data_IF_223282052785
#
_entry.id   IF_223282052785
#
_cell.length_a   1.000
_cell.length_b   1.000
_cell.length_c   1.000
_cell.angle_alpha   90.00
_cell.angle_beta   90.00
_cell.angle_gamma   90.00
#
_symmetry.space_group_name_H-M   'P 1'
#
loop_
_entity.id
_entity.type
_entity.pdbx_description
1 polymer ?
#
# COMPACT_ATOMS: atom_id res chain seq x y z
N UNK A 1 -16.50 -13.49 32.48
CA UNK A 1 -16.10 -12.81 31.42
C UNK A 1 -15.90 -13.89 30.59
N UNK A 2 -16.94 -14.48 29.32
CA UNK A 2 -16.71 -15.19 28.15
C UNK A 2 -15.40 -15.16 27.61
N UNK A 3 -15.06 -16.61 27.43
CA UNK A 3 -13.62 -16.36 27.33
C UNK A 3 -13.70 -16.13 25.73
N UNK A 4 -12.99 -15.42 24.65
CA UNK A 4 -13.24 -15.92 23.09
C UNK A 4 -12.47 -16.98 22.77
N UNK A 5 -13.31 -17.82 21.73
CA UNK A 5 -12.87 -18.95 21.12
C UNK A 5 -11.52 -18.89 20.62
N UNK A 6 -10.61 -19.86 20.84
CA UNK A 6 -9.46 -19.69 20.29
C UNK A 6 -9.56 -20.00 18.70
N UNK A 7 -8.60 -19.61 17.88
CA UNK A 7 -8.50 -19.70 15.95
C UNK A 7 -8.53 -21.22 16.13
N UNK A 8 -9.16 -21.60 14.51
CA UNK A 8 -8.88 -22.67 14.37
C UNK A 8 -7.81 -22.87 13.66
N UNK A 9 -6.91 -22.13 13.32
CA UNK A 9 -5.99 -21.93 12.03
C UNK A 9 -4.91 -20.80 12.32
N UNK A 10 -3.79 -20.45 11.93
CA UNK A 10 -3.20 -19.69 11.54
C UNK A 10 -3.40 -18.84 10.99
N UNK A 11 -4.20 -19.52 9.79
CA UNK A 11 -4.89 -18.28 8.56
C UNK A 11 -6.02 -16.95 8.85
N UNK A 12 -7.38 -18.04 9.81
CA UNK A 12 -7.73 -17.41 10.46
C UNK A 12 -7.44 -16.39 12.05
N UNK A 13 -6.36 -16.91 12.38
CA UNK A 13 -6.06 -15.76 13.30
C UNK A 13 -5.16 -14.65 12.90
N UNK A 14 -4.20 -14.77 11.63
CA UNK A 14 -3.95 -13.62 10.64
C UNK A 14 -4.78 -12.48 10.10
N UNK A 15 -6.18 -13.39 9.51
CA UNK A 15 -7.44 -12.69 9.00
C UNK A 15 -7.77 -11.89 10.15
N UNK A 16 -7.97 -12.18 10.95
CA UNK A 16 -8.72 -11.26 12.38
C UNK A 16 -7.68 -10.55 12.63
N UNK A 17 -6.23 -10.58 13.43
CA UNK A 17 -5.30 -9.83 13.43
C UNK A 17 -5.19 -8.18 12.54
N UNK A 18 -5.79 -8.66 11.07
CA UNK A 18 -5.46 -7.82 10.05
C UNK A 18 -6.57 -6.89 10.21
N UNK A 19 -7.73 -7.05 10.63
CA UNK A 19 -9.15 -7.33 10.51
C UNK A 19 -8.92 -6.55 11.73
N UNK A 20 -8.73 -6.64 12.82
CA UNK A 20 -8.77 -5.40 14.31
C UNK A 20 -7.71 -4.10 13.95
N UNK A 21 -6.14 -4.50 13.78
CA UNK A 21 -5.71 -3.45 13.04
C UNK A 21 -5.95 -2.59 11.80
N UNK A 22 -6.77 -2.65 11.17
CA UNK A 22 -7.25 -1.72 10.24
C UNK A 22 -8.84 -0.96 10.92
N UNK A 23 -9.23 -1.66 12.24
CA UNK A 23 -10.39 -0.76 12.51
C UNK A 23 -9.61 0.27 13.59
N UNK A 24 -8.98 -0.65 14.63
CA UNK A 24 -7.84 -0.03 15.64
C UNK A 24 -7.22 1.44 15.18
N UNK A 25 -6.58 1.09 14.46
CA UNK A 25 -5.43 2.24 13.82
C UNK A 25 -6.07 2.77 12.34
N UNK A 26 -7.53 2.95 12.56
CA UNK A 26 -7.92 3.95 11.64
C UNK A 26 -7.53 5.21 11.45
N UNK A 27 -7.13 5.75 9.98
CA UNK A 27 -6.85 7.52 10.19
C UNK A 27 -5.39 7.23 10.38
N UNK A 28 -4.54 6.18 11.02
CA UNK A 28 -3.05 6.92 11.77
C UNK A 28 -1.91 6.28 10.70
N UNK A 29 -2.71 6.16 9.44
CA UNK A 29 -1.28 6.19 8.57
C UNK A 29 -0.71 4.55 8.67
N UNK A 30 -1.22 3.73 9.38
CA UNK A 30 -0.50 2.18 9.11
C UNK A 30 -0.87 1.48 7.72
N UNK A 31 -2.36 1.71 7.36
CA UNK A 31 -3.17 0.96 6.34
C UNK A 31 -2.16 0.68 5.17
N UNK A 32 -1.66 1.31 4.62
CA UNK A 32 -0.69 1.24 3.38
C UNK A 32 0.37 0.62 3.57
N UNK A 33 1.66 1.15 4.61
CA UNK A 33 2.55 0.29 4.87
C UNK A 33 2.30 -1.16 5.52
N UNK A 34 0.87 -1.83 6.47
CA UNK A 34 0.47 -3.01 6.69
C UNK A 34 0.57 -3.67 5.36
N UNK A 35 -0.23 -3.06 4.12
CA UNK A 35 -0.84 -3.75 2.78
C UNK A 35 0.27 -3.98 2.05
N UNK A 36 1.61 -3.25 2.15
CA UNK A 36 2.62 -3.57 1.28
C UNK A 36 3.40 -4.60 1.91
N UNK A 37 3.53 -4.44 3.27
CA UNK A 37 4.50 -6.01 4.25
C UNK A 37 3.97 -7.14 4.19
N UNK A 38 2.54 -6.84 3.97
CA UNK A 38 1.98 -8.60 4.13
C UNK A 38 1.98 -8.53 2.41
N UNK A 39 1.97 -7.74 1.17
CA UNK A 39 2.00 -8.57 -0.36
C UNK A 39 0.96 -8.22 -0.64
N UNK A 40 0.12 -8.02 -0.24
CA UNK A 40 -1.51 -7.90 -0.42
C UNK A 40 -2.09 -6.14 -1.18
N UNK A 41 -1.11 -5.56 -1.06
CA UNK A 41 -1.73 -3.83 -1.46
C UNK A 41 -2.27 -3.76 -2.70
N UNK A 42 -1.48 -4.41 -4.14
CA UNK A 42 -1.98 -4.87 -4.93
C UNK A 42 -3.85 -5.06 -5.16
N UNK A 43 -4.03 -6.23 -4.59
CA UNK A 43 -5.12 -6.95 -4.49
C UNK A 43 -6.46 -5.59 -3.63
N UNK A 44 -5.93 -5.05 -2.67
CA UNK A 44 -6.82 -4.70 -1.93
C UNK A 44 -7.12 -3.44 -1.97
N UNK A 45 -6.07 -1.83 -2.51
CA UNK A 45 -6.26 -1.13 -3.35
C UNK A 45 -7.51 -1.48 -4.25
N UNK A 46 -7.42 -2.03 -5.67
CA UNK A 46 -7.64 -2.08 -6.79
C UNK A 46 -9.06 -3.01 -6.54
N UNK A 47 -9.22 -3.53 -5.32
CA UNK A 47 -10.65 -3.90 -5.01
C UNK A 47 -11.63 -2.82 -4.44
N UNK A 48 -10.77 -2.17 -3.57
CA UNK A 48 -11.17 -0.48 -3.48
C UNK A 48 -11.49 0.35 -3.97
N UNK A 49 -10.90 0.73 -4.95
CA UNK A 49 -11.18 1.37 -6.10
C UNK A 49 -12.07 1.38 -7.37
N UNK A 50 -12.34 -0.19 -7.45
CA UNK A 50 -13.63 -0.57 -8.44
C UNK A 50 -14.61 -0.42 -7.59
N UNK A 51 -15.08 -0.05 -6.14
CA UNK A 51 -16.02 -0.11 -5.72
C UNK A 51 -16.10 1.51 -5.61
N UNK A 52 -15.20 2.17 -5.12
CA UNK A 52 -15.17 3.65 -4.61
C UNK A 52 -15.23 4.71 -6.12
N UNK A 53 -14.70 3.87 -7.06
CA UNK A 53 -14.91 4.70 -8.72
C UNK A 53 -16.19 4.42 -8.89
N UNK A 54 -17.07 3.80 -8.28
CA UNK A 54 -18.94 4.14 -8.94
C UNK A 54 -19.60 4.93 -7.67
N UNK A 55 -19.37 4.37 -6.02
CA UNK A 55 -19.91 5.71 -5.49
C UNK A 55 -19.57 6.83 -5.35
N UNK A 56 -18.06 7.12 -5.60
CA UNK A 56 -17.77 8.42 -5.34
C UNK A 56 -16.84 9.08 -6.57
N UNK A 57 -17.59 9.03 -8.23
CA UNK A 57 -16.98 9.27 -9.18
C UNK A 57 -16.01 10.44 -9.77
N UNK A 58 -16.38 11.51 -9.21
CA UNK A 58 -16.06 12.98 -8.96
C UNK A 58 -14.56 12.70 -8.17
N UNK A 59 -14.73 11.92 -6.86
CA UNK A 59 -13.36 12.23 -5.92
C UNK A 59 -12.39 10.88 -6.77
N UNK A 60 -12.59 10.21 -7.37
CA UNK A 60 -11.76 8.82 -7.94
C UNK A 60 -11.55 9.38 -9.32
N UNK A 61 -12.21 10.00 -9.93
CA UNK A 61 -11.89 10.14 -11.58
C UNK A 61 -10.15 10.72 -12.18
N UNK A 62 -10.11 9.53 -12.75
CA UNK A 62 -8.51 9.44 -13.51
C UNK A 62 -7.76 9.02 -12.86
N UNK A 63 -8.25 7.79 -11.05
CA UNK A 63 -7.34 6.95 -10.61
C UNK A 63 -6.87 5.95 -11.63
N UNK A 64 -5.18 5.48 -11.08
CA UNK A 64 -4.92 4.46 -12.51
C UNK A 64 -4.71 3.21 -11.45
N UNK A 65 -4.61 2.18 -12.09
CA UNK A 65 -4.44 1.05 -11.34
C UNK A 65 -3.47 0.49 -10.93
N UNK A 66 -3.78 0.27 -9.46
CA UNK A 66 -2.36 0.48 -8.62
C UNK A 66 -1.87 -0.78 -8.56
N UNK A 67 -0.55 -0.70 -9.55
CA UNK A 67 0.92 -2.22 -9.62
C UNK A 67 1.78 -1.62 -9.28
N UNK A 68 2.92 -2.39 -8.74
CA UNK A 68 3.92 -2.14 -8.29
C UNK A 68 4.76 -1.29 -8.42
N UNK A 69 5.03 -0.21 -9.27
CA UNK A 69 5.57 0.87 -9.24
C UNK A 69 5.08 1.91 -8.39
N UNK A 70 3.70 1.53 -7.65
CA UNK A 70 3.58 2.68 -6.34
C UNK A 70 3.55 1.89 -4.90
N UNK A 71 4.88 0.59 -4.81
CA UNK A 71 5.19 0.32 -3.61
C UNK A 71 6.15 1.27 -2.79
N UNK A 72 6.89 1.91 -3.63
CA UNK A 72 7.49 2.94 -3.79
C UNK A 72 7.45 4.42 -3.77
N UNK A 73 7.92 5.45 -3.27
CA UNK A 73 7.84 6.67 -3.93
C UNK A 73 8.65 7.24 -4.54
N UNK A 74 8.99 7.51 -5.71
CA UNK A 74 9.62 7.68 -6.90
C UNK A 74 11.39 8.90 -6.02
N UNK A 75 12.24 8.48 -6.29
CA UNK A 75 13.53 9.15 -5.97
C UNK A 75 13.48 10.13 -6.89
N UNK A 76 13.08 11.77 -6.40
CA UNK A 76 13.11 12.82 -6.58
C UNK A 76 14.47 13.47 -7.95
N UNK A 77 13.37 13.39 -8.96
CA UNK A 77 14.45 13.61 -10.35
C UNK A 77 15.95 14.44 -9.82
N UNK A 78 15.55 15.62 -8.94
CA UNK A 78 16.82 16.58 -8.62
C UNK A 78 17.72 15.78 -7.95
N UNK A 79 17.44 14.57 -7.15
CA UNK A 79 18.47 14.12 -6.29
C UNK A 79 19.29 13.12 -6.92
N UNK A 80 18.77 12.81 -8.42
CA UNK A 80 19.23 11.57 -9.23
C UNK A 80 20.09 12.77 -10.08
N UNK A 81 19.62 13.95 -10.48
CA UNK A 81 20.85 14.64 -11.01
C UNK A 81 22.41 15.29 -10.16
N UNK A 82 21.73 15.49 -8.69
CA UNK A 82 22.80 15.92 -8.04
C UNK A 82 23.89 15.17 -7.68
N UNK A 83 22.90 13.45 -7.56
CA UNK A 83 23.95 12.20 -7.84
C UNK A 83 25.52 12.04 -8.44
N UNK A 84 25.31 13.20 -9.76
CA UNK A 84 26.20 12.76 -10.66
C UNK A 84 27.55 12.93 -10.42
N UNK A 85 28.64 11.72 -10.39
CA UNK A 85 29.96 11.74 -10.52
C UNK A 85 30.49 11.75 -11.50
N UNK A 86 31.37 12.61 -12.33
CA UNK A 86 31.98 12.48 -14.03
C UNK A 86 30.87 12.62 -14.45
N UNK A 87 29.75 13.36 -14.21
CA UNK A 87 28.78 13.13 -15.25
C UNK A 87 27.30 11.64 -15.67
N UNK A 88 28.12 11.13 -14.79
CA UNK A 88 27.09 9.40 -14.34
C UNK A 88 26.17 9.95 -12.85
N UNK A 89 25.00 9.35 -13.35
CA UNK A 89 23.70 9.52 -11.61
C UNK A 89 24.54 8.11 -11.03
N UNK A 90 24.85 8.73 -9.73
CA UNK A 90 24.90 8.10 -8.74
C UNK A 90 24.03 7.15 -8.23
N UNK A 91 22.64 7.86 -8.07
CA UNK A 91 21.39 7.37 -7.61
C UNK A 91 20.38 6.38 -8.79
N UNK A 92 20.15 5.51 -8.91
CA UNK A 92 19.25 5.09 -10.23
C UNK A 92 17.49 4.76 -8.99
N UNK A 93 17.08 5.57 -10.54
CA UNK A 93 15.16 5.15 -10.27
C UNK A 93 14.60 3.72 -9.46
N UNK A 94 13.69 3.96 -9.18
CA UNK A 94 12.71 2.73 -8.78
C UNK A 94 12.64 2.09 -9.90
N UNK A 95 12.15 0.67 -9.82
CA UNK A 95 11.95 -0.04 -11.10
C UNK A 95 10.12 0.38 -11.58
N UNK A 96 10.59 0.79 -12.49
CA UNK A 96 8.89 0.94 -13.40
C UNK A 96 8.47 2.64 -13.18
N UNK A 97 9.33 3.67 -12.56
CA UNK A 97 9.07 5.12 -12.19
C UNK A 97 9.49 5.47 -14.12
#
# INVERSE_FOLDING_TARGET
MARTPAFANQAEARQALRWERRLELAMEGYRLFDLRRWGVDVQVINDFLTVEKVRRASLYAGSETFSSKHKLYPIPSIEIDLSKKDGVPQLKQNPGY
#
